data_IF_314155318714
#
_entry.id   IF_314155318714
#
_cell.length_a   1.000
_cell.length_b   1.000
_cell.length_c   1.000
_cell.angle_alpha   90.00
_cell.angle_beta   90.00
_cell.angle_gamma   90.00
#
_symmetry.space_group_name_H-M   'P 1'
#
loop_
_entity.id
_entity.type
_entity.pdbx_description
1 polymer ?
#
# COMPACT_ATOMS: atom_id res chain seq x y z
N UNK A 1 -38.68 -15.52 -6.04
CA UNK A 1 -38.22 -14.40 -6.71
C UNK A 1 -37.64 -13.54 -5.74
N UNK A 2 -36.48 -13.26 -5.30
CA UNK A 2 -35.97 -12.45 -4.43
C UNK A 2 -35.12 -10.87 -5.51
N UNK A 3 -36.20 -9.94 -5.66
CA UNK A 3 -35.75 -8.57 -6.47
C UNK A 3 -34.60 -8.21 -5.19
N UNK A 4 -33.42 -8.23 -6.37
CA UNK A 4 -32.16 -7.49 -5.60
C UNK A 4 -31.88 -6.27 -5.91
N UNK A 5 -32.32 -5.43 -4.74
CA UNK A 5 -32.34 -4.28 -5.36
C UNK A 5 -30.72 -3.49 -6.16
N UNK A 6 -31.64 -2.67 -7.09
CA UNK A 6 -30.53 -2.36 -8.43
C UNK A 6 -30.08 -1.02 -7.74
N UNK A 7 -29.22 -0.68 -6.61
CA UNK A 7 -28.62 0.57 -6.54
C UNK A 7 -26.95 0.28 -6.74
N UNK A 8 -26.61 0.84 -8.14
CA UNK A 8 -25.52 1.31 -8.44
C UNK A 8 -24.81 1.33 -7.35
N UNK A 9 -23.47 0.24 -7.00
CA UNK A 9 -22.13 0.10 -5.80
C UNK A 9 -21.47 1.13 -6.15
N UNK A 10 -21.73 1.98 -5.21
CA UNK A 10 -20.46 3.53 -4.91
C UNK A 10 -19.44 2.98 -4.78
N UNK A 11 -18.34 2.98 -5.22
CA UNK A 11 -17.26 2.22 -5.23
C UNK A 11 -15.93 3.39 -4.80
N UNK A 12 -16.24 4.35 -4.53
CA UNK A 12 -15.24 5.77 -3.75
C UNK A 12 -14.45 5.83 -4.79
N UNK A 13 -14.02 5.74 -5.98
CA UNK A 13 -13.15 6.21 -6.88
C UNK A 13 -12.65 7.18 -7.43
N UNK A 14 -11.63 7.82 -7.21
CA UNK A 14 -11.08 8.92 -6.97
C UNK A 14 -11.80 9.68 -8.61
N UNK A 15 -11.86 10.82 -9.32
CA UNK A 15 -12.68 11.03 -10.36
C UNK A 15 -11.12 11.68 -11.18
N UNK A 16 -11.58 11.53 -12.53
CA UNK A 16 -10.09 12.17 -13.38
C UNK A 16 -9.27 10.59 -14.09
N UNK A 17 -8.41 11.29 -14.91
CA UNK A 17 -7.65 10.34 -15.75
C UNK A 17 -7.18 8.95 -15.03
N UNK A 18 -6.76 7.80 -15.11
CA UNK A 18 -6.10 6.90 -13.95
C UNK A 18 -4.75 7.29 -13.88
N UNK A 19 -4.01 8.40 -14.73
CA UNK A 19 -2.09 8.02 -14.27
C UNK A 19 -2.13 9.28 -13.63
N UNK A 20 -3.39 10.37 -13.39
CA UNK A 20 -3.06 10.90 -12.76
C UNK A 20 -4.37 11.66 -11.32
N UNK A 21 -5.05 10.10 -11.69
CA UNK A 21 -6.24 10.07 -10.25
C UNK A 21 -5.83 10.14 -8.80
N UNK A 22 -4.59 9.16 -8.60
CA UNK A 22 -4.34 9.64 -7.31
C UNK A 22 -3.96 10.38 -6.82
N UNK A 23 -2.65 11.24 -7.39
CA UNK A 23 -2.10 12.34 -7.25
C UNK A 23 -2.85 13.45 -6.58
N UNK A 24 -3.86 13.70 -7.86
CA UNK A 24 -4.87 14.98 -7.69
C UNK A 24 -6.12 14.80 -6.63
N UNK A 25 -6.62 13.57 -6.12
CA UNK A 25 -6.80 13.32 -5.45
C UNK A 25 -6.00 13.35 -3.51
N UNK A 26 -4.40 12.85 -3.63
CA UNK A 26 -4.04 13.22 -2.34
C UNK A 26 -3.91 14.70 -2.62
N UNK A 27 -3.41 15.31 -3.58
CA UNK A 27 -3.50 16.67 -3.01
C UNK A 27 -5.07 17.30 -2.96
N UNK A 28 -6.11 17.12 -3.36
CA UNK A 28 -7.40 17.72 -2.43
C UNK A 28 -7.49 17.08 -1.52
N UNK A 29 -6.61 16.53 -0.82
CA UNK A 29 -7.61 15.99 0.82
C UNK A 29 -6.70 17.47 1.91
N UNK A 30 -8.12 17.26 2.72
CA UNK A 30 -7.93 18.28 3.92
C UNK A 30 -6.86 17.35 4.58
N UNK A 31 -5.50 18.40 4.88
CA UNK A 31 -5.03 17.77 5.91
C UNK A 31 -4.98 18.25 7.42
N UNK A 32 -5.24 17.20 8.44
CA UNK A 32 -5.21 16.96 9.67
C UNK A 32 -3.98 18.17 10.30
N UNK A 33 -3.90 19.37 11.06
CA UNK A 33 -2.97 20.48 11.63
C UNK A 33 -2.57 19.34 12.47
N UNK A 34 -1.11 19.51 12.46
CA UNK A 34 -0.13 18.60 13.55
C UNK A 34 -0.48 18.39 14.85
N UNK A 35 -1.29 20.14 15.16
CA UNK A 35 -1.43 20.23 16.74
C UNK A 35 -3.05 19.35 17.37
N UNK A 36 -3.72 18.96 16.11
CA UNK A 36 -4.68 18.60 16.30
C UNK A 36 -4.58 16.98 15.87
N UNK A 37 -3.91 16.61 15.59
CA UNK A 37 -3.29 15.29 15.49
C UNK A 37 -3.75 13.84 16.72
N UNK A 38 -3.46 14.97 18.15
CA UNK A 38 -3.53 14.22 19.08
C UNK A 38 -4.64 14.15 19.69
N UNK A 39 -5.65 14.59 19.01
CA UNK A 39 -7.36 14.64 19.57
C UNK A 39 -8.12 13.53 18.68
N UNK A 40 -7.37 12.82 17.53
CA UNK A 40 -7.77 11.73 16.82
C UNK A 40 -7.77 10.32 17.72
N UNK A 41 -7.93 8.85 18.10
CA UNK A 41 -7.65 8.35 18.27
C UNK A 41 -8.01 7.25 16.89
N UNK A 42 -6.85 6.80 16.51
CA UNK A 42 -6.92 5.64 15.32
C UNK A 42 -7.23 3.77 16.31
N UNK A 43 -8.20 3.28 15.39
CA UNK A 43 -7.95 2.06 16.16
C UNK A 43 -7.48 0.89 14.69
N UNK A 44 -6.88 -0.06 14.57
CA UNK A 44 -6.14 -0.51 14.19
C UNK A 44 -6.34 -2.00 14.40
N UNK A 45 -7.15 -2.54 13.54
CA UNK A 45 -7.24 -4.20 13.74
C UNK A 45 -6.93 -5.01 12.45
N UNK A 46 -5.84 -5.90 13.34
CA UNK A 46 -4.73 -6.38 12.79
C UNK A 46 -3.14 -6.16 12.64
N UNK A 47 -2.22 -6.76 13.00
CA UNK A 47 -1.06 -6.80 13.05
C UNK A 47 -0.05 -6.98 12.26
N UNK A 48 -0.39 -7.37 11.02
CA UNK A 48 0.41 -7.91 9.65
C UNK A 48 0.77 -6.80 9.40
N UNK A 49 1.32 -7.12 7.91
CA UNK A 49 2.10 -6.47 7.69
C UNK A 49 1.67 -4.37 7.38
N UNK A 50 0.86 -4.49 6.87
CA UNK A 50 -0.41 -3.42 6.26
C UNK A 50 -0.64 -3.08 7.62
N UNK A 51 -1.59 -3.23 8.47
CA UNK A 51 -1.90 -2.85 10.36
C UNK A 51 -0.77 -2.72 10.94
N UNK A 52 0.14 -3.24 10.99
CA UNK A 52 1.68 -2.83 11.95
C UNK A 52 2.13 -1.99 10.84
N UNK A 53 2.37 -1.59 9.65
CA UNK A 53 2.48 -0.38 9.13
C UNK A 53 1.73 1.15 9.01
N UNK A 54 0.54 0.65 9.17
CA UNK A 54 -0.49 1.72 8.99
C UNK A 54 -0.38 2.14 10.43
N UNK A 55 -0.21 1.41 11.20
CA UNK A 55 0.01 1.74 13.12
C UNK A 55 1.51 2.28 13.28
N UNK A 56 2.02 2.32 13.16
CA UNK A 56 3.85 2.76 12.65
C UNK A 56 3.31 4.17 12.27
N UNK A 57 3.15 4.33 10.91
CA UNK A 57 3.26 5.60 10.18
C UNK A 57 2.20 6.81 11.14
N UNK A 58 0.91 5.97 11.14
CA UNK A 58 0.16 6.97 11.96
C UNK A 58 0.60 7.61 13.33
N UNK A 59 1.02 6.68 14.10
CA UNK A 59 1.62 6.55 15.29
C UNK A 59 2.66 7.91 15.23
N UNK A 60 3.80 7.71 14.29
CA UNK A 60 4.59 8.77 14.02
C UNK A 60 4.48 9.78 13.78
N UNK A 61 3.06 9.99 12.75
CA UNK A 61 2.77 11.16 12.39
C UNK A 61 1.96 11.90 13.91
N UNK A 62 1.73 11.10 14.97
CA UNK A 62 1.45 11.68 15.99
C UNK A 62 0.00 11.32 16.73
N UNK A 63 -0.92 10.81 16.07
CA UNK A 63 -2.08 9.85 16.24
C UNK A 63 -2.27 9.36 17.19
N UNK A 64 -2.86 8.79 18.16
CA UNK A 64 -3.61 8.17 19.28
C UNK A 64 -3.85 6.64 18.53
N UNK A 65 -2.75 5.54 18.63
CA UNK A 65 -2.88 4.64 18.18
C UNK A 65 -3.16 3.54 19.03
N UNK A 66 -4.07 2.95 18.94
CA UNK A 66 -4.59 1.58 19.37
C UNK A 66 -4.52 0.17 18.46
N UNK A 67 -3.55 -0.31 18.27
CA UNK A 67 -3.11 -1.92 17.82
C UNK A 67 -4.22 -3.16 18.08
N UNK A 68 -4.90 -3.67 17.66
CA UNK A 68 -5.29 -4.99 18.14
C UNK A 68 -5.13 -5.98 17.55
N UNK A 69 -5.01 -7.39 17.68
CA UNK A 69 -4.36 -8.65 17.17
C UNK A 69 -5.35 -9.44 17.97
N UNK A 70 -5.77 -10.93 17.19
CA UNK A 70 -6.55 -11.94 17.21
C UNK A 70 -5.33 -13.28 17.99
N UNK A 71 -4.25 -12.70 17.21
CA UNK A 71 -3.01 -13.86 17.95
C UNK A 71 -3.03 -13.52 18.39
N UNK A 72 -2.09 -14.88 19.39
CA UNK A 72 -1.44 -14.56 20.80
C UNK A 72 -0.11 -13.95 20.88
N UNK A 73 0.86 -13.36 19.65
CA UNK A 73 1.56 -12.45 19.26
C UNK A 73 0.66 -11.32 18.16
N UNK A 74 1.38 -10.52 17.87
CA UNK A 74 1.24 -9.41 17.00
C UNK A 74 2.34 -9.85 15.72
N UNK A 75 3.14 -10.55 16.39
CA UNK A 75 4.09 -11.38 15.12
C UNK A 75 3.65 -12.60 14.13
N UNK A 76 2.37 -13.26 14.48
CA UNK A 76 1.58 -14.45 13.92
C UNK A 76 1.05 -14.38 13.26
N UNK A 77 0.57 -12.80 12.65
CA UNK A 77 -0.08 -12.82 11.34
C UNK A 77 0.70 -13.22 10.46
N UNK A 78 -0.26 -14.12 8.84
CA UNK A 78 0.27 -14.76 8.03
C UNK A 78 1.28 -13.93 6.87
N UNK A 79 1.83 -12.90 7.16
CA UNK A 79 2.26 -11.78 6.42
C UNK A 79 3.89 -12.50 6.78
N UNK A 80 4.20 -13.42 8.03
CA UNK A 80 5.35 -13.51 8.52
C UNK A 80 5.51 -15.09 7.80
N UNK A 81 4.99 -15.54 7.54
CA UNK A 81 5.25 -16.65 5.67
C UNK A 81 5.34 -16.29 4.31
N UNK A 82 5.31 -15.22 4.36
CA UNK A 82 6.14 -14.25 2.99
C UNK A 82 7.12 -14.91 2.56
N UNK A 83 7.35 -15.25 1.84
CA UNK A 83 8.83 -15.72 1.20
C UNK A 83 9.56 -15.29 -0.26
N UNK A 84 8.45 -14.96 -1.05
CA UNK A 84 8.80 -14.98 -2.88
C UNK A 84 9.36 -13.29 -2.45
N UNK A 85 8.78 -12.51 -1.95
CA UNK A 85 9.58 -10.99 -2.11
C UNK A 85 8.34 -9.84 -2.06
N UNK A 86 8.66 -8.58 -2.73
CA UNK A 86 7.75 -7.36 -2.63
C UNK A 86 7.99 -6.81 -4.33
N UNK A 87 6.49 -7.13 -5.07
CA UNK A 87 6.67 -6.43 -6.45
C UNK A 87 6.76 -4.92 -6.21
N UNK A 88 7.71 -4.59 -7.31
CA UNK A 88 8.01 -2.88 -7.21
C UNK A 88 8.23 -2.55 -8.68
N UNK A 89 8.15 -1.78 -8.93
CA UNK A 89 8.49 -0.41 -10.29
C UNK A 89 9.94 -0.56 -10.27
N UNK A 90 10.59 -1.38 -9.56
CA UNK A 90 11.94 -0.89 -9.66
C UNK A 90 13.08 -1.05 -10.63
N UNK A 91 13.66 0.11 -11.67
CA UNK A 91 14.37 -0.16 -12.84
C UNK A 91 15.61 -0.33 -12.67
N UNK A 92 16.22 -1.89 -11.87
CA UNK A 92 17.70 -1.82 -11.94
C UNK A 92 17.97 -1.76 -13.58
N UNK A 93 19.18 -1.98 -13.55
CA UNK A 93 19.89 -1.57 -15.13
C UNK A 93 19.18 -2.71 -16.01
N UNK A 94 18.99 -2.18 -17.35
CA UNK A 94 18.10 -3.27 -18.37
C UNK A 94 17.51 -3.78 -18.17
N UNK A 95 15.76 -3.61 -17.01
CA UNK A 95 15.07 -4.08 -16.63
C UNK A 95 13.76 -3.57 -17.35
N UNK A 96 13.82 -2.14 -17.93
CA UNK A 96 12.63 -1.66 -18.47
C UNK A 96 12.03 -1.48 -17.41
N UNK A 97 11.93 -1.30 -16.38
CA UNK A 97 10.84 -1.49 -15.58
C UNK A 97 10.03 -0.07 -15.25
N UNK A 98 8.67 -0.21 -15.19
CA UNK A 98 8.02 1.18 -14.73
C UNK A 98 6.35 0.90 -14.41
N UNK A 99 5.81 2.10 -13.80
CA UNK A 99 4.81 1.99 -13.04
C UNK A 99 3.73 1.22 -14.26
N UNK A 100 3.48 1.92 -15.11
CA UNK A 100 2.79 1.17 -16.45
C UNK A 100 2.93 -0.29 -16.69
N UNK A 101 4.10 -0.69 -16.55
CA UNK A 101 4.15 -1.95 -16.51
C UNK A 101 3.79 -3.03 -15.83
N UNK A 102 3.86 -2.69 -14.24
CA UNK A 102 3.53 -3.15 -13.34
C UNK A 102 2.07 -3.29 -13.18
N UNK A 103 1.51 -2.20 -13.57
CA UNK A 103 0.10 -1.87 -13.48
C UNK A 103 -0.35 -2.59 -14.73
N UNK A 104 0.03 -2.26 -15.71
CA UNK A 104 -0.80 -3.55 -16.91
C UNK A 104 -0.17 -5.17 -16.36
N UNK A 105 0.75 -5.16 -15.69
CA UNK A 105 1.15 -7.04 -15.62
C UNK A 105 -0.18 -7.36 -14.83
N UNK A 106 -0.60 -6.55 -13.65
CA UNK A 106 -1.38 -6.34 -12.74
C UNK A 106 -2.65 -6.77 -12.96
N UNK A 107 -2.99 -6.22 -14.12
CA UNK A 107 -4.44 -5.96 -14.76
C UNK A 107 -4.83 -7.31 -15.32
N UNK A 108 -3.75 -7.81 -16.05
CA UNK A 108 -3.84 -8.66 -17.03
C UNK A 108 -3.93 -10.41 -15.92
N UNK A 109 -2.71 -9.99 -15.07
CA UNK A 109 -2.50 -11.22 -13.88
C UNK A 109 -3.73 -11.83 -13.19
N UNK A 110 -4.28 -10.40 -12.70
CA UNK A 110 -6.08 -10.32 -12.47
C UNK A 110 -7.19 -10.64 -13.38
N UNK A 111 -7.17 -11.09 -14.31
CA UNK A 111 -8.20 -11.83 -15.48
C UNK A 111 -8.73 -10.22 -15.81
N UNK A 112 -8.35 -9.03 -15.08
CA UNK A 112 -8.82 -7.99 -15.54
C UNK A 112 -10.05 -7.90 -15.12
N UNK A 113 -10.43 -8.16 -14.01
CA UNK A 113 -11.54 -8.00 -13.03
C UNK A 113 -10.72 -7.49 -11.49
N UNK A 114 -9.36 -6.75 -11.81
CA UNK A 114 -9.10 -6.17 -10.19
C UNK A 114 -9.66 -4.68 -11.01
N UNK A 115 -9.46 -3.72 -9.98
CA UNK A 115 -10.33 -2.39 -9.62
C UNK A 115 -8.63 -1.57 -10.27
N UNK A 116 -8.92 -1.27 -11.99
CA UNK A 116 -7.77 -0.35 -12.41
C UNK A 116 -6.97 0.73 -11.58
N UNK A 117 -8.14 1.59 -11.50
CA UNK A 117 -7.73 3.06 -10.25
C UNK A 117 -6.83 2.69 -9.21
N UNK A 118 -7.02 1.33 -8.30
CA UNK A 118 -6.61 0.88 -7.06
C UNK A 118 -5.27 0.49 -7.54
N UNK A 119 -5.61 -0.62 -8.65
CA UNK A 119 -3.65 -1.58 -9.11
C UNK A 119 -2.84 -0.14 -9.67
N UNK A 120 -3.22 1.31 -10.37
CA UNK A 120 -2.48 1.89 -10.74
C UNK A 120 -1.93 2.96 -9.58
N UNK A 121 -3.16 3.26 -8.68
CA UNK A 121 -1.56 3.73 -7.20
C UNK A 121 -1.43 2.71 -6.54
N UNK A 122 -1.41 1.02 -6.87
CA UNK A 122 -0.18 0.10 -5.71
C UNK A 122 0.83 0.14 -6.98
N UNK A 123 1.07 0.31 -7.76
CA UNK A 123 2.08 0.27 -9.50
C UNK A 123 2.95 1.87 -8.56
N UNK A 124 1.88 2.70 -8.47
CA UNK A 124 2.62 4.00 -8.45
C UNK A 124 3.55 4.25 -7.08
N UNK A 125 3.14 3.78 -5.87
CA UNK A 125 3.73 3.73 -4.82
C UNK A 125 4.91 2.77 -4.27
N UNK A 126 5.16 1.30 -5.16
CA UNK A 126 5.72 0.36 -5.01
C UNK A 126 7.06 0.81 -4.19
N UNK A 127 7.39 1.38 -5.43
CA UNK A 127 9.16 2.31 -5.01
C UNK A 127 9.20 3.10 -3.93
N UNK A 128 8.47 3.35 -3.14
CA UNK A 128 8.58 4.21 -2.07
C UNK A 128 8.20 3.06 -0.45
N UNK A 129 7.95 1.91 -1.20
CA UNK A 129 7.33 0.88 0.06
C UNK A 129 8.57 0.14 0.24
N UNK A 130 9.30 0.02 -0.91
CA UNK A 130 10.58 -0.33 -1.00
C UNK A 130 11.89 0.09 -0.53
N UNK A 131 11.56 1.77 -0.89
CA UNK A 131 12.93 2.59 -0.01
C UNK A 131 12.44 2.85 1.48
N UNK A 132 11.19 2.65 2.10
CA UNK A 132 10.87 2.80 3.06
C UNK A 132 11.13 1.50 3.89
N UNK A 133 10.85 0.35 3.75
CA UNK A 133 11.70 -0.72 4.06
C UNK A 133 13.26 -0.80 4.46
N UNK A 134 14.28 -0.38 3.44
CA UNK A 134 15.21 -0.38 3.13
C UNK A 134 15.44 0.82 4.72
N UNK A 135 15.21 2.08 4.07
CA UNK A 135 15.02 2.92 5.18
C UNK A 135 15.06 2.36 6.78
N UNK A 136 13.93 1.33 6.79
CA UNK A 136 13.78 0.96 8.55
C UNK A 136 14.55 -0.67 8.79
N UNK A 137 15.82 -0.44 8.09
CA UNK A 137 16.43 -1.40 8.19
C UNK A 137 16.17 -2.81 7.66
N UNK A 138 14.94 -3.31 6.80
CA UNK A 138 14.52 -4.57 6.20
C UNK A 138 15.53 -5.12 5.50
N UNK A 139 16.08 -6.57 5.36
CA UNK A 139 17.69 -7.03 5.60
C UNK A 139 17.29 -7.13 4.00
N UNK A 140 16.94 -6.94 3.14
CA UNK A 140 16.76 -7.38 1.64
C UNK A 140 17.89 -7.87 0.96
N UNK A 141 18.22 -8.84 0.17
CA UNK A 141 19.12 -9.07 -0.33
C UNK A 141 19.88 -8.12 -1.34
N UNK A 142 21.12 -8.16 -1.72
CA UNK A 142 22.16 -7.72 -2.05
C UNK A 142 23.00 -7.97 -3.20
N UNK A 143 23.20 -7.12 -4.07
CA UNK A 143 24.58 -7.51 -5.14
C UNK A 143 25.92 -7.13 -4.49
N UNK A 144 26.49 -7.60 -4.82
CA UNK A 144 28.36 -7.16 -4.57
C UNK A 144 28.78 -5.31 -4.48
N UNK A 145 28.26 -5.11 -5.77
CA UNK A 145 27.65 -3.16 -5.96
C UNK A 145 26.88 -2.86 -4.56
N UNK A 146 26.55 -3.41 -4.03
CA UNK A 146 25.55 -2.57 -3.07
C UNK A 146 23.91 -2.19 -3.07
N UNK A 147 23.43 -2.58 -4.04
CA UNK A 147 22.35 -2.15 -4.89
C UNK A 147 21.47 -3.55 -4.14
N UNK A 148 20.11 -3.22 -4.25
CA UNK A 148 19.15 -4.44 -4.07
C UNK A 148 19.45 -5.36 -5.12
N UNK A 149 19.46 -7.12 -5.15
CA UNK A 149 19.31 -7.80 -5.73
C UNK A 149 17.72 -7.69 -6.12
N UNK A 150 17.60 -8.08 -7.48
CA UNK A 150 16.50 -8.55 -8.17
C UNK A 150 15.83 -10.15 -8.14
#
# INVERSE_FOLDING_TARGET
>A
MVRVASEALNSRVPDGAITEKWDKHRFNLKLVNPANKRKFNVIVVGTGLAGGAAAASLAELGYHVKAFCYQDSPRRAHSIAAQGGINAAKNYQNDGDSVWRLFYDTVKGGDYRAREANVYRLAQVANSIIDQCVAQGVPFAREYGGTLAN
#
